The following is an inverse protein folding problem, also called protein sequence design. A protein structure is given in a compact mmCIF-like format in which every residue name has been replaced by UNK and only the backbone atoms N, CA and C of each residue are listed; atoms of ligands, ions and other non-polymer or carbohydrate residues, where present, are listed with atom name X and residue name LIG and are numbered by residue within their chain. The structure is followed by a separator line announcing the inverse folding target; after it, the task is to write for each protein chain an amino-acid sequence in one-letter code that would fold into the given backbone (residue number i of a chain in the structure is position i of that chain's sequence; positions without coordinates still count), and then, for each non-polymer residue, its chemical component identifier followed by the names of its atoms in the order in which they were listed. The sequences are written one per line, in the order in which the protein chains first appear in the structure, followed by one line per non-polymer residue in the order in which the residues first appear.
data_IF_266504086914
#
_entry.id   IF_266504086914
#
_cell.length_a   1.000
_cell.length_b   1.000
_cell.length_c   1.000
_cell.angle_alpha   90.00
_cell.angle_beta   90.00
_cell.angle_gamma   90.00
#
_symmetry.space_group_name_H-M   'P 1'
#
loop_
_entity.id
_entity.type
_entity.pdbx_description
1 polymer ?
#
# COMPACT_ATOMS: atom_id res chain seq x y z
N UNK A 1 4.29 -6.62 -40.86
CA UNK A 1 3.28 -7.14 -39.47
C UNK A 1 1.91 -7.31 -39.97
N UNK A 2 1.09 -8.48 -39.19
CA UNK A 2 -0.40 -8.62 -39.85
C UNK A 2 -1.11 -7.40 -38.60
N UNK A 3 -2.16 -6.38 -39.05
CA UNK A 3 -2.56 -5.83 -38.64
C UNK A 3 -3.25 -5.96 -37.47
N UNK A 4 -3.86 -7.31 -37.71
CA UNK A 4 -4.19 -7.81 -36.39
C UNK A 4 -3.14 -8.33 -34.91
N UNK A 5 -2.09 -8.57 -35.68
CA UNK A 5 -1.08 -8.53 -34.15
C UNK A 5 -0.51 -6.71 -34.02
N UNK A 6 -0.47 -5.93 -35.10
CA UNK A 6 -0.40 -4.23 -34.82
C UNK A 6 -1.77 -3.90 -33.69
N UNK A 7 -2.58 -4.47 -34.02
CA UNK A 7 -4.02 -3.92 -32.92
C UNK A 7 -3.50 -4.96 -31.90
N UNK A 8 -2.70 -5.91 -31.41
CA UNK A 8 -3.09 -6.83 -29.89
C UNK A 8 -1.87 -5.82 -29.51
N UNK A 9 -0.78 -5.48 -30.11
CA UNK A 9 0.79 -5.31 -29.40
C UNK A 9 0.01 -3.52 -29.38
N UNK A 10 -0.59 -2.53 -29.84
CA UNK A 10 -1.02 -1.47 -29.27
C UNK A 10 -2.12 -1.49 -27.64
N UNK A 11 -3.36 -2.81 -28.24
CA UNK A 11 -3.83 -2.63 -26.55
C UNK A 11 -2.81 -3.12 -25.54
N UNK A 12 -2.18 -4.30 -25.99
CA UNK A 12 -0.96 -4.33 -25.00
C UNK A 12 0.02 -3.10 -24.17
N UNK A 13 0.40 -2.23 -25.09
CA UNK A 13 0.56 -1.44 -24.61
C UNK A 13 0.31 -0.68 -23.89
N UNK A 14 -1.09 -0.51 -24.61
CA UNK A 14 -1.87 0.70 -23.73
C UNK A 14 -2.52 0.13 -22.41
N UNK A 15 -3.44 -0.80 -22.41
CA UNK A 15 -3.15 -1.66 -21.16
C UNK A 15 -2.10 -2.28 -19.60
N UNK A 16 -0.76 -1.93 -20.75
CA UNK A 16 -0.04 -2.11 -19.26
C UNK A 16 0.35 -0.52 -18.37
N UNK A 17 0.03 0.41 -19.88
CA UNK A 17 0.33 1.52 -18.89
C UNK A 17 -0.28 2.46 -17.95
N UNK A 18 -1.50 1.11 -17.12
CA UNK A 18 -2.56 2.21 -16.22
C UNK A 18 -1.67 2.38 -14.78
N UNK A 19 -0.71 1.96 -14.39
CA UNK A 19 0.13 2.37 -13.36
C UNK A 19 1.28 3.54 -13.71
N UNK A 20 1.68 3.57 -15.00
CA UNK A 20 2.49 5.16 -15.33
C UNK A 20 1.75 6.10 -15.61
N UNK A 21 -0.04 6.01 -15.72
CA UNK A 21 -0.34 6.94 -15.62
C UNK A 21 -0.60 7.89 -14.25
N UNK A 22 -0.74 7.22 -13.35
CA UNK A 22 -0.64 7.34 -12.02
C UNK A 22 0.49 7.60 -11.38
N UNK A 23 1.93 7.49 -11.76
CA UNK A 23 2.65 8.24 -11.15
C UNK A 23 3.19 9.36 -12.03
N UNK A 24 2.79 9.34 -13.38
CA UNK A 24 3.34 10.55 -14.06
C UNK A 24 2.56 11.73 -13.98
N UNK A 25 0.88 11.66 -12.88
CA UNK A 25 0.06 12.51 -12.87
C UNK A 25 0.31 12.73 -10.92
N UNK A 26 1.24 11.82 -10.12
CA UNK A 26 0.92 11.49 -9.22
C UNK A 26 0.90 13.23 -8.23
N UNK A 27 1.63 14.36 -8.44
CA UNK A 27 2.20 15.25 -8.05
C UNK A 27 1.09 16.29 -8.31
N UNK A 28 0.63 16.01 -9.36
CA UNK A 28 -1.00 17.09 -9.67
C UNK A 28 -2.13 16.08 -8.98
N UNK A 29 -1.74 14.78 -8.88
CA UNK A 29 -3.09 14.17 -8.15
C UNK A 29 -2.68 14.68 -6.42
N UNK A 30 -1.91 14.35 -5.70
CA UNK A 30 -1.82 14.40 -4.98
C UNK A 30 -0.53 15.47 -4.17
N UNK A 31 -0.01 16.28 -4.65
CA UNK A 31 0.82 17.36 -5.03
C UNK A 31 2.34 16.95 -4.54
N UNK A 32 3.69 17.58 -4.88
CA UNK A 32 4.84 17.22 -4.76
C UNK A 32 5.03 16.18 -3.04
N UNK A 33 5.88 15.25 -3.45
CA UNK A 33 6.28 14.55 -2.62
C UNK A 33 6.73 15.58 -0.85
N UNK A 34 6.24 15.48 -0.23
CA UNK A 34 6.44 16.14 1.52
C UNK A 34 6.33 15.11 2.37
N UNK A 35 7.64 15.13 3.74
CA UNK A 35 7.86 14.29 4.51
C UNK A 35 6.06 14.84 5.25
N UNK A 36 5.33 14.08 5.72
CA UNK A 36 4.03 14.21 6.49
C UNK A 36 3.79 13.31 7.74
N UNK A 37 3.45 13.46 8.98
CA UNK A 37 2.93 12.37 10.07
C UNK A 37 2.34 11.79 9.52
N UNK A 38 2.74 10.59 9.52
CA UNK A 38 1.11 9.49 9.38
C UNK A 38 0.78 9.05 10.03
N UNK A 39 1.00 9.38 11.50
CA UNK A 39 0.53 9.10 12.80
C UNK A 39 -0.70 9.79 12.81
N UNK A 40 -2.37 9.36 13.48
CA UNK A 40 -3.08 10.01 13.79
C UNK A 40 -3.17 10.41 15.19
N UNK A 41 -3.65 11.45 15.55
CA UNK A 41 -3.35 12.05 16.88
C UNK A 41 -3.66 10.93 18.21
N UNK A 42 -3.25 10.64 19.12
CA UNK A 42 -3.19 9.76 20.01
C UNK A 42 -4.83 9.76 20.45
N UNK A 43 -5.10 11.02 20.40
CA UNK A 43 -6.92 11.23 21.10
C UNK A 43 -7.73 10.92 19.76
N UNK A 44 -7.60 10.58 18.63
CA UNK A 44 -8.45 10.52 17.34
C UNK A 44 -9.09 8.96 17.32
N UNK A 45 -10.48 9.12 17.26
CA UNK A 45 -11.02 7.29 17.19
C UNK A 45 -10.41 6.25 17.00
N UNK A 46 -9.61 6.60 15.58
CA UNK A 46 -9.11 6.03 14.89
C UNK A 46 -7.73 5.29 15.72
N UNK A 47 -7.00 6.07 16.18
CA UNK A 47 -5.83 5.52 17.05
C UNK A 47 -6.28 5.11 18.48
N UNK A 48 -7.22 5.29 18.99
CA UNK A 48 -7.86 4.66 20.06
C UNK A 48 -8.79 2.91 19.72
N UNK A 49 -9.26 3.08 18.55
CA UNK A 49 -9.33 2.14 18.40
C UNK A 49 -8.46 0.73 18.08
N UNK A 50 -7.19 1.54 16.99
CA UNK A 50 -6.34 0.60 16.86
C UNK A 50 -5.30 0.06 18.17
N UNK A 51 -5.70 1.07 19.17
CA UNK A 51 -4.58 0.44 20.65
C UNK A 51 -5.46 -0.21 21.36
N UNK A 52 -6.53 0.10 21.75
CA UNK A 52 -7.13 -0.33 22.79
C UNK A 52 -7.61 -2.06 22.10
N UNK A 53 -7.94 -2.16 20.88
CA UNK A 53 -8.63 -3.39 20.10
C UNK A 53 -7.58 -4.09 19.22
N UNK A 54 -6.79 -3.39 18.59
CA UNK A 54 -6.10 -4.02 17.42
C UNK A 54 -4.80 -4.44 17.90
N UNK A 55 -4.12 -3.39 18.68
CA UNK A 55 -2.50 -4.12 18.75
C UNK A 55 -2.58 -4.66 19.72
N UNK A 56 -3.24 -4.86 21.23
CA UNK A 56 -3.07 -5.99 21.97
C UNK A 56 -3.25 -7.79 21.13
N UNK A 57 -4.04 -7.76 20.48
CA UNK A 57 -4.03 -9.20 19.35
C UNK A 57 -2.67 -9.40 18.86
N UNK A 58 -2.50 -8.01 18.27
CA UNK A 58 -1.24 -8.33 17.38
C UNK A 58 0.22 -8.63 18.01
N UNK A 59 0.51 -7.96 19.65
CA UNK A 59 1.04 -8.07 19.94
C UNK A 59 1.10 -9.62 20.48
N UNK A 60 0.06 -10.19 21.50
CA UNK A 60 0.31 -11.45 21.64
C UNK A 60 0.35 -12.31 20.74
N UNK A 61 0.04 -11.81 19.54
CA UNK A 61 0.69 -12.50 17.95
C UNK A 61 1.64 -12.54 17.83
N UNK A 62 2.40 -11.99 17.79
CA UNK A 62 3.42 -11.47 17.56
C UNK A 62 4.82 -12.13 18.52
N UNK A 63 4.26 -11.81 20.11
CA UNK A 63 4.89 -12.77 21.25
C UNK A 63 5.16 -14.28 21.01
N UNK A 64 4.19 -14.94 20.92
CA UNK A 64 4.10 -16.54 20.18
C UNK A 64 4.61 -16.48 19.31
N UNK A 65 4.44 -16.14 18.07
CA UNK A 65 5.76 -16.26 16.69
C UNK A 65 7.22 -16.18 16.76
N UNK A 66 7.41 -15.09 18.60
CA UNK A 66 8.80 -15.32 18.98
C UNK A 66 9.40 -16.29 19.99
N UNK A 67 8.10 -16.34 20.62
CA UNK A 67 8.68 -17.62 21.47
C UNK A 67 8.62 -19.15 20.35
N UNK A 68 7.92 -19.28 19.59
CA UNK A 68 7.87 -20.46 18.90
C UNK A 68 9.23 -20.58 18.04
N UNK A 69 9.77 -19.48 17.79
CA UNK A 69 10.75 -19.56 17.11
C UNK A 69 12.42 -19.56 17.47
N UNK A 70 12.20 -19.47 19.05
CA UNK A 70 13.52 -19.53 20.56
C UNK A 70 13.30 -21.06 20.36
N UNK A 71 12.62 -21.78 20.30
CA UNK A 71 12.14 -23.01 20.57
C UNK A 71 12.76 -23.79 19.61
N UNK A 72 13.34 -23.47 18.33
CA UNK A 72 13.50 -24.62 17.10
C UNK A 72 15.28 -24.10 16.60
#
# INVERSE_FOLDING_TARGET
MNFKSSILLLLATIFSGCAMYAGINYDQLFGTEQVRERQLPLHSSQAQHFLNEVKPILDLSLDHISRSRDFA
#
